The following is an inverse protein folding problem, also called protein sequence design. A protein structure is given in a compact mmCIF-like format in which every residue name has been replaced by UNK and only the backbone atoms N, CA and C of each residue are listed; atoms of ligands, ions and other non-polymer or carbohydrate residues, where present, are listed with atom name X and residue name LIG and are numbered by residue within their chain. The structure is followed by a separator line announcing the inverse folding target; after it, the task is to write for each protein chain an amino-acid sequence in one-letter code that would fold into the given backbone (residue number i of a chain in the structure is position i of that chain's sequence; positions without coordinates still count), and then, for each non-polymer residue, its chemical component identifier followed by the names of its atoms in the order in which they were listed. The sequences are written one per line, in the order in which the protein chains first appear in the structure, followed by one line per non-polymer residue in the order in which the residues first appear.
data_IF_496500415364
#
_entry.id   IF_496500415364
#
_cell.length_a   1.000
_cell.length_b   1.000
_cell.length_c   1.000
_cell.angle_alpha   90.00
_cell.angle_beta   90.00
_cell.angle_gamma   90.00
#
_symmetry.space_group_name_H-M   'P 1'
#
loop_
_entity.id
_entity.type
_entity.pdbx_description
1 polymer ?
#
# COMPACT_ATOMS: atom_id res chain seq x y z
N UNK A 1 11.33 -6.10 12.11
CA UNK A 1 10.63 -6.65 11.00
C UNK A 1 9.18 -7.30 11.19
N UNK A 2 8.32 -6.46 10.25
CA UNK A 2 6.92 -6.87 10.42
C UNK A 2 6.46 -7.32 9.05
N UNK A 3 5.63 -8.44 8.77
CA UNK A 3 4.92 -9.56 7.57
C UNK A 3 3.61 -9.36 8.00
N UNK A 4 3.00 -9.05 7.13
CA UNK A 4 1.21 -9.28 7.28
C UNK A 4 0.77 -10.11 5.79
N UNK A 5 -0.20 -10.22 5.55
CA UNK A 5 -0.70 -10.92 4.68
C UNK A 5 -2.27 -11.01 4.69
N UNK A 6 -2.98 -10.90 3.35
CA UNK A 6 -4.31 -10.50 3.36
C UNK A 6 -4.45 -11.06 1.88
N UNK A 7 -5.51 -12.01 1.80
CA UNK A 7 -6.45 -12.30 0.62
C UNK A 7 -7.40 -11.11 0.49
N UNK A 8 -6.96 -10.46 -1.26
CA UNK A 8 -7.91 -9.55 -1.72
C UNK A 8 -8.88 -10.01 -2.74
N UNK A 9 -10.05 -10.06 -3.04
CA UNK A 9 -10.79 -10.32 -3.78
C UNK A 9 -11.14 -9.59 -5.07
N UNK A 10 -10.12 -9.55 -5.78
CA UNK A 10 -9.77 -8.79 -6.79
C UNK A 10 -8.03 -9.33 -7.70
N UNK A 11 -8.39 -9.49 -8.91
CA UNK A 11 -7.19 -9.86 -9.51
C UNK A 11 -6.00 -9.09 -9.65
N UNK A 12 -4.74 -9.61 -9.29
CA UNK A 12 -3.28 -9.10 -8.89
C UNK A 12 -3.50 -7.33 -10.20
N UNK A 13 -3.55 -7.47 -11.21
CA UNK A 13 -4.02 -5.90 -11.99
C UNK A 13 -4.67 -5.20 -11.05
N UNK A 14 -5.87 -5.32 -10.63
CA UNK A 14 -6.49 -5.00 -10.02
C UNK A 14 -6.15 -3.90 -8.39
N UNK A 15 -5.35 -4.74 -7.95
CA UNK A 15 -4.81 -4.68 -6.35
C UNK A 15 -3.57 -3.84 -7.43
N UNK A 16 -2.98 -3.87 -8.30
CA UNK A 16 -1.22 -3.09 -8.75
C UNK A 16 -2.41 -2.06 -9.15
N UNK A 17 -3.20 -1.75 -9.46
CA UNK A 17 -3.63 -0.28 -10.29
C UNK A 17 -3.89 0.30 -9.06
N UNK A 18 -4.25 -0.01 -8.12
CA UNK A 18 -4.52 1.32 -6.28
C UNK A 18 -2.66 1.46 -5.83
N UNK A 19 -1.81 0.32 -6.00
CA UNK A 19 -0.55 0.68 -5.54
C UNK A 19 0.57 1.56 -6.95
N UNK A 20 -0.33 1.33 -7.61
CA UNK A 20 0.14 2.35 -8.92
C UNK A 20 -0.16 3.96 -9.03
N UNK A 21 -1.56 4.01 -8.27
CA UNK A 21 -1.94 5.24 -8.31
C UNK A 21 -1.50 6.39 -6.85
N UNK A 22 -0.28 6.59 -7.16
CA UNK A 22 0.74 7.69 -5.67
C UNK A 22 -0.74 8.42 -5.18
N UNK A 23 -1.49 9.17 -6.04
CA UNK A 23 -2.27 9.97 -4.76
C UNK A 23 -3.33 9.14 -4.35
N UNK A 24 -3.94 7.56 -4.60
CA UNK A 24 -4.25 7.04 -3.03
C UNK A 24 -3.62 6.85 -2.42
N UNK A 25 -2.19 6.96 -2.44
CA UNK A 25 -1.73 6.48 -1.06
C UNK A 25 -2.22 6.87 -0.03
N UNK A 26 -2.62 8.02 0.68
CA UNK A 26 -3.12 8.23 1.87
C UNK A 26 -4.45 7.77 2.60
N UNK A 27 -4.96 7.35 1.31
CA UNK A 27 -6.42 6.75 1.17
C UNK A 27 -6.28 5.32 1.75
N UNK A 28 -4.93 4.28 1.62
CA UNK A 28 -4.67 2.94 2.47
C UNK A 28 -3.62 3.00 3.33
N UNK A 29 -2.77 4.15 3.09
CA UNK A 29 -1.33 3.52 4.22
C UNK A 29 -1.42 4.35 5.47
N UNK A 30 -1.49 3.40 6.71
CA UNK A 30 -1.96 4.01 8.00
C UNK A 30 -1.03 5.04 8.11
N UNK A 31 -1.09 6.28 8.86
CA UNK A 31 -0.25 7.02 9.31
C UNK A 31 0.40 8.04 7.95
N UNK A 32 -0.04 8.06 6.93
CA UNK A 32 -0.34 9.01 5.58
C UNK A 32 -1.21 9.72 5.69
N UNK A 33 -1.41 11.23 5.92
CA UNK A 33 -2.27 12.20 6.45
C UNK A 33 -2.61 12.53 4.74
N UNK A 34 -1.68 13.35 4.06
CA UNK A 34 -1.65 13.98 3.03
C UNK A 34 -0.90 13.56 1.89
N UNK A 35 -1.38 13.68 0.76
CA UNK A 35 -0.38 14.06 -0.36
C UNK A 35 -0.04 14.71 -1.10
N UNK A 36 0.85 15.37 -1.09
CA UNK A 36 1.71 16.49 -1.23
C UNK A 36 1.75 16.83 -2.67
N UNK A 37 2.62 15.54 -3.44
CA UNK A 37 3.00 15.58 -4.76
C UNK A 37 3.34 14.55 -4.97
N UNK A 38 3.38 13.59 -6.43
CA UNK A 38 3.77 12.44 -6.84
C UNK A 38 4.11 12.69 -8.32
N UNK A 39 5.41 12.27 -8.42
CA UNK A 39 6.62 12.39 -9.36
C UNK A 39 5.66 11.77 -10.66
N UNK A 40 5.71 12.03 -11.58
CA UNK A 40 5.06 11.95 -13.15
C UNK A 40 5.22 10.31 -13.30
N UNK A 41 6.54 9.68 -13.10
CA UNK A 41 7.00 8.75 -13.57
C UNK A 41 6.65 7.70 -12.57
N UNK A 42 6.41 7.89 -11.15
CA UNK A 42 5.82 7.21 -10.48
C UNK A 42 4.56 5.77 -11.42
N UNK A 43 4.74 4.56 -11.17
CA UNK A 43 5.82 4.08 -9.87
C UNK A 43 7.05 3.55 -10.10
N UNK A 44 8.06 4.43 -11.24
CA UNK A 44 9.62 3.97 -12.09
C UNK A 44 9.96 3.86 -10.92
N UNK A 45 11.25 3.19 -10.97
CA UNK A 45 12.33 3.43 -9.70
C UNK A 45 12.84 4.22 -10.13
N UNK A 46 13.16 4.83 -8.83
CA UNK A 46 13.51 6.26 -8.80
C UNK A 46 12.80 7.51 -8.29
N UNK A 47 11.41 7.20 -8.77
CA UNK A 47 10.23 7.66 -8.13
C UNK A 47 9.69 8.29 -7.16
N UNK A 48 9.29 9.43 -6.88
CA UNK A 48 9.57 9.75 -4.80
C UNK A 48 7.62 10.23 -4.99
N UNK A 49 7.46 10.15 -3.79
CA UNK A 49 5.87 10.19 -3.70
C UNK A 49 6.27 11.12 -2.32
N UNK A 50 5.42 12.65 -2.30
CA UNK A 50 5.75 13.10 -1.27
C UNK A 50 4.45 13.60 -0.58
N UNK A 51 4.81 13.11 1.08
CA UNK A 51 3.33 13.27 1.96
C UNK A 51 3.57 13.44 3.47
N UNK A 52 3.13 13.70 3.63
CA UNK A 52 2.68 14.06 5.44
C UNK A 52 2.56 13.04 6.17
N UNK A 53 3.44 12.57 6.92
CA UNK A 53 3.10 11.17 8.03
C UNK A 53 3.11 11.86 9.32
N UNK A 54 2.06 11.07 10.33
CA UNK A 54 1.79 11.20 11.63
C UNK A 54 0.75 11.81 12.07
N UNK A 55 0.37 12.01 13.28
CA UNK A 55 -0.32 12.71 13.86
C UNK A 55 -0.81 14.03 14.12
N UNK A 56 -2.07 14.68 13.45
CA UNK A 56 -2.33 16.27 13.76
C UNK A 56 -1.82 16.62 15.32
N UNK A 57 -1.21 17.62 15.66
CA UNK A 57 -0.35 18.89 15.04
C UNK A 57 1.02 18.29 14.49
N UNK A 58 1.67 17.37 14.80
CA UNK A 58 2.99 17.11 14.55
C UNK A 58 3.20 16.12 13.32
N UNK A 59 2.27 15.97 12.48
CA UNK A 59 2.35 15.53 11.33
C UNK A 59 3.84 16.36 10.35
N UNK A 60 5.09 15.57 9.93
CA UNK A 60 6.06 15.47 9.34
C UNK A 60 6.16 15.28 7.96
N UNK A 61 6.84 16.31 7.21
CA UNK A 61 6.70 15.71 5.73
C UNK A 61 7.97 14.95 5.20
N UNK A 62 7.70 13.83 4.59
CA UNK A 62 8.16 13.01 4.58
C UNK A 62 8.36 12.58 2.84
N UNK A 63 8.60 11.78 2.70
CA UNK A 63 9.25 11.26 0.95
C UNK A 63 9.21 9.22 0.43
N UNK A 64 8.85 8.66 0.31
CA UNK A 64 8.65 7.47 -0.34
C UNK A 64 9.32 7.21 -1.81
N UNK A 65 10.56 6.97 -1.56
CA UNK A 65 10.84 6.54 -3.34
C UNK A 65 10.57 5.29 -3.50
N UNK A 66 10.60 4.92 -4.84
CA UNK A 66 10.32 3.50 -5.30
C UNK A 66 11.70 2.40 -5.63
N UNK A 67 11.87 2.00 -4.89
CA UNK A 67 13.35 1.39 -4.91
C UNK A 67 13.30 -0.29 -6.13
N UNK A 68 12.36 -0.40 -6.25
CA UNK A 68 12.16 -1.84 -7.37
C UNK A 68 10.19 -1.85 -7.98
N UNK A 69 10.17 -2.23 -8.92
CA UNK A 69 8.71 -2.62 -9.15
C UNK A 69 8.88 -3.49 -10.32
N UNK A 70 7.51 -4.78 -10.15
CA UNK A 70 7.41 -5.60 -11.09
C UNK A 70 5.53 -5.09 -11.20
N UNK A 71 5.40 -4.96 -12.32
CA UNK A 71 4.26 -4.53 -12.89
C UNK A 71 3.17 -6.30 -12.40
N UNK A 72 2.03 -5.67 -11.94
CA UNK A 72 0.81 -7.02 -11.12
C UNK A 72 1.77 -7.69 -10.02
N UNK A 73 2.97 -7.71 -9.42
CA UNK A 73 4.04 -8.71 -8.91
C UNK A 73 4.15 -7.71 -7.83
N UNK A 74 4.91 -6.88 -7.83
CA UNK A 74 5.84 -6.66 -6.66
C UNK A 74 5.84 -4.69 -6.95
N UNK A 75 5.99 -4.36 -5.77
CA UNK A 75 6.35 -2.62 -4.98
C UNK A 75 7.49 -2.45 -3.87
N UNK A 76 8.32 -1.94 -3.96
CA UNK A 76 9.44 -1.58 -3.28
C UNK A 76 9.95 -0.97 -2.87
N UNK A 77 9.79 -0.25 -1.56
CA UNK A 77 9.33 1.49 -1.63
C UNK A 77 10.55 1.72 -0.35
N UNK A 78 11.60 2.65 -0.48
CA UNK A 78 12.01 3.30 0.66
C UNK A 78 10.93 4.29 1.12
N UNK A 79 10.85 4.12 2.48
CA UNK A 79 9.74 5.33 3.13
C UNK A 79 11.02 5.88 4.12
N UNK A 80 11.01 7.31 3.94
CA UNK A 80 11.71 8.32 5.02
C UNK A 80 10.30 8.22 6.35
N UNK A 81 11.19 8.26 7.40
CA UNK A 81 10.20 8.57 8.89
C UNK A 81 11.21 8.75 9.79
N UNK A 82 11.50 10.28 9.06
CA UNK A 82 12.32 11.25 9.83
C UNK A 82 11.06 11.71 11.40
N UNK A 83 12.05 12.22 12.15
CA UNK A 83 13.21 11.58 12.78
C UNK A 83 13.76 10.28 12.96
N UNK A 84 12.55 9.48 12.58
CA UNK A 84 12.82 8.34 13.35
C UNK A 84 13.49 7.19 12.78
N UNK A 85 14.19 7.24 10.96
CA UNK A 85 15.08 6.78 10.16
C UNK A 85 14.28 6.32 8.67
N UNK A 86 14.53 5.91 8.44
CA UNK A 86 14.13 4.90 7.14
C UNK A 86 13.53 3.62 7.02
N UNK A 87 12.18 2.87 6.47
CA UNK A 87 12.09 1.99 6.39
C UNK A 87 11.75 1.07 4.68
N UNK A 88 12.22 0.08 4.68
CA UNK A 88 11.99 -0.48 3.57
C UNK A 88 10.74 -1.54 3.52
N UNK A 89 9.82 -1.21 2.73
CA UNK A 89 8.02 -1.42 2.44
C UNK A 89 8.58 -2.33 0.91
N UNK A 90 7.80 -3.63 1.42
CA UNK A 90 7.65 -4.72 -0.07
C UNK A 90 6.39 -5.01 -0.05
N UNK A 91 5.53 -4.73 -1.16
CA UNK A 91 5.11 -5.33 -1.13
C UNK A 91 4.29 -6.68 -2.23
N UNK A 92 4.10 -7.93 -2.35
CA UNK A 92 4.01 -8.58 -2.90
C UNK A 92 2.62 -9.06 -3.66
N UNK A 93 2.56 -9.80 -4.39
CA UNK A 93 1.16 -9.97 -5.43
C UNK A 93 1.07 -11.38 -5.60
N UNK A 94 0.33 -12.47 -5.17
CA UNK A 94 0.49 -13.67 -5.91
C UNK A 94 -1.09 -14.31 -5.46
N UNK A 95 -1.11 -14.36 -7.29
CA UNK A 95 -2.53 -14.95 -7.43
C UNK A 95 -3.45 -16.33 -6.75
N UNK A 96 -4.28 -15.41 -6.45
CA UNK A 96 -5.22 -16.63 -5.69
C UNK A 96 -6.19 -17.19 -6.64
N UNK A 97 -5.64 -17.91 -7.47
CA UNK A 97 -7.29 -18.41 -8.31
C UNK A 97 -7.38 -17.52 -9.81
N UNK A 98 -8.18 -17.26 -10.23
CA UNK A 98 -7.96 -16.12 -11.45
C UNK A 98 -9.22 -14.48 -10.82
N UNK A 99 -9.51 -14.72 -9.50
CA UNK A 99 -10.21 -13.02 -9.46
C UNK A 99 -9.57 -12.60 -7.98
N UNK A 100 -8.34 -13.87 -7.05
CA UNK A 100 -8.20 -13.37 -5.91
C UNK A 100 -6.78 -13.03 -5.95
N UNK A 101 -5.86 -12.31 -4.85
CA UNK A 101 -4.61 -12.08 -4.65
C UNK A 101 -4.52 -12.42 -3.08
N UNK A 102 -3.66 -12.80 -2.89
CA UNK A 102 -2.73 -12.88 -1.80
C UNK A 102 -1.59 -11.93 -2.02
N UNK A 103 -1.81 -10.20 -0.75
CA UNK A 103 -0.96 -9.72 -1.04
C UNK A 103 -0.12 -9.67 0.41
N UNK A 104 1.06 -9.49 0.65
CA UNK A 104 1.96 -9.78 1.75
C UNK A 104 3.05 -8.49 1.09
N UNK A 105 2.85 -7.71 2.45
CA UNK A 105 3.06 -6.86 2.90
C UNK A 105 4.73 -6.99 3.86
N UNK A 106 5.93 -6.63 3.46
CA UNK A 106 7.02 -6.54 4.64
C UNK A 106 7.95 -5.65 4.77
N UNK A 107 7.77 -5.06 6.11
CA UNK A 107 8.32 -3.68 6.50
C UNK A 107 9.87 -4.13 7.47
N UNK A 108 11.02 -3.36 7.12
CA UNK A 108 12.17 -3.45 8.10
C UNK A 108 12.27 -2.14 8.03
N UNK A 109 12.89 -1.71 9.34
CA UNK A 109 13.90 -0.59 9.82
C UNK A 109 15.46 -0.53 9.38
N UNK A 110 15.50 0.09 8.73
CA UNK A 110 16.90 -0.02 8.25
C UNK A 110 17.60 0.54 8.91
N UNK A 111 17.45 2.22 9.45
CA UNK A 111 18.30 3.57 9.90
C UNK A 111 17.49 4.10 11.09
N UNK A 112 18.41 4.52 12.11
CA UNK A 112 17.80 5.73 12.82
C UNK A 112 17.29 5.06 14.30
N UNK A 113 16.87 5.90 15.25
CA UNK A 113 16.46 5.15 16.76
C UNK A 113 15.47 4.15 17.13
N UNK A 114 14.67 4.12 16.01
CA UNK A 114 14.13 2.91 16.40
C UNK A 114 14.85 1.53 15.55
N UNK A 115 15.60 1.63 14.88
CA UNK A 115 16.44 0.23 14.40
C UNK A 115 16.74 -0.23 16.27
N UNK A 116 17.07 0.79 16.91
CA UNK A 116 18.07 0.09 17.99
C UNK A 116 16.80 0.08 18.96
N UNK A 117 15.26 0.14 18.82
CA UNK A 117 14.63 -0.06 20.02
C UNK A 117 13.70 -1.16 19.28
N UNK A 118 14.08 -2.45 19.74
CA UNK A 118 13.63 -3.82 19.67
C UNK A 118 12.67 -3.90 20.99
N UNK A 119 11.61 -3.06 20.72
CA UNK A 119 10.43 -3.30 21.72
C UNK A 119 9.39 -4.22 21.18
N UNK A 120 9.01 -5.24 21.84
CA UNK A 120 7.74 -6.10 21.35
C UNK A 120 6.23 -5.03 21.32
N UNK A 121 6.66 -3.85 21.91
CA UNK A 121 5.27 -3.06 21.65
C UNK A 121 5.07 -2.10 20.30
N UNK A 122 6.27 -1.92 19.80
CA UNK A 122 6.77 -1.36 18.62
C UNK A 122 6.12 -2.26 17.63
N UNK A 123 6.57 -3.27 17.46
CA UNK A 123 6.80 -5.06 16.62
C UNK A 123 4.55 -4.98 16.75
N UNK A 124 3.96 -5.15 18.06
CA UNK A 124 2.35 -5.21 17.47
C UNK A 124 2.03 -4.02 16.82
N UNK A 125 2.82 -2.53 17.50
CA UNK A 125 2.06 -1.35 16.72
C UNK A 125 2.04 -1.46 15.60
N UNK A 126 3.20 -1.76 14.84
CA UNK A 126 3.23 -1.64 13.67
C UNK A 126 2.65 -3.20 12.72
N UNK A 127 2.35 -3.73 13.28
CA UNK A 127 2.22 -5.39 12.76
C UNK A 127 0.47 -4.81 12.74
N UNK A 128 -0.39 -4.20 13.74
CA UNK A 128 -1.89 -3.47 13.62
C UNK A 128 -1.73 -2.81 12.63
N UNK A 129 -1.31 -1.64 12.65
CA UNK A 129 -0.95 -0.81 11.55
C UNK A 129 -1.06 -1.53 9.93
N UNK A 130 -0.40 -2.56 10.08
CA UNK A 130 0.01 -3.14 8.50
C UNK A 130 -0.77 -3.98 8.20
N UNK A 131 -1.68 -4.53 9.01
CA UNK A 131 -2.99 -5.32 8.99
C UNK A 131 -4.10 -4.21 8.28
N UNK A 132 -4.13 -3.16 9.14
CA UNK A 132 -5.04 -2.43 8.41
C UNK A 132 -5.09 -1.33 7.44
N UNK A 133 -3.71 -0.99 7.01
CA UNK A 133 -3.35 -0.92 5.55
C UNK A 133 -3.79 -1.63 4.70
N UNK A 134 -3.31 -2.87 4.55
CA UNK A 134 -4.09 -4.28 3.66
C UNK A 134 -5.44 -4.28 3.68
N UNK A 135 -6.04 -4.09 5.00
CA UNK A 135 -6.97 -3.90 4.67
C UNK A 135 -8.13 -2.49 4.02
N UNK A 136 -7.41 -1.74 4.31
CA UNK A 136 -8.45 -0.08 3.32
C UNK A 136 -7.60 -0.78 1.32
N UNK A 137 -6.14 -1.02 1.99
CA UNK A 137 -5.94 -1.73 -0.16
C UNK A 137 -7.23 -2.56 -0.91
N UNK A 138 -7.23 -3.65 0.13
CA UNK A 138 -8.37 -4.82 -0.27
C UNK A 138 -9.82 -4.02 -0.24
N UNK A 139 -10.56 -3.24 0.04
CA UNK A 139 -11.55 -2.37 0.22
C UNK A 139 -11.32 -1.74 -1.39
N UNK A 140 -10.63 -0.25 -1.24
CA UNK A 140 -10.00 -0.38 -2.49
C UNK A 140 -10.12 -0.90 -3.56
N UNK A 141 -9.13 -2.06 -3.83
CA UNK A 141 -9.06 -2.63 -4.79
C UNK A 141 -10.22 -4.04 -5.86
N UNK A 142 -10.95 -3.93 -4.49
CA UNK A 142 -12.22 -4.88 -4.57
C UNK A 142 -13.58 -3.97 -5.08
N UNK A 143 -13.45 -2.43 -4.50
CA UNK A 143 -15.02 -1.76 -4.78
C UNK A 143 -14.44 -1.30 -6.48
N UNK A 144 -13.36 -1.33 -7.05
CA UNK A 144 -13.19 -1.14 -8.42
C UNK A 144 -13.52 -2.10 -9.36
N UNK A 145 -12.55 -3.48 -8.06
CA UNK A 145 -13.40 -4.61 -9.54
C UNK A 145 -14.93 -4.76 -9.48
N UNK A 146 -15.40 -4.57 -8.90
CA UNK A 146 -16.77 -4.65 -8.61
C UNK A 146 -18.20 -3.56 -9.25
N UNK A 147 -17.32 -2.47 -10.17
CA UNK A 147 -17.71 -1.37 -10.76
C UNK A 147 -17.10 -1.57 -11.88
N UNK A 148 -16.54 -2.67 -12.46
CA UNK A 148 -15.81 -3.16 -13.61
C UNK A 148 -16.76 -4.48 -13.98
N UNK A 149 -17.04 -5.43 -13.62
CA UNK A 149 -18.37 -6.18 -13.29
C UNK A 149 -19.02 -5.92 -14.71
N UNK A 150 -19.60 -6.17 -15.84
CA UNK A 150 -20.81 -6.21 -16.46
C UNK A 150 -21.94 -5.99 -15.43
N UNK A 151 -22.39 -5.12 -15.33
CA UNK A 151 -24.31 -5.83 -14.97
C UNK A 151 -24.73 -6.50 -16.40
N UNK A 152 -25.00 -7.47 -15.95
CA UNK A 152 -25.73 -8.39 -16.44
C UNK A 152 -27.53 -7.78 -16.46
N UNK A 153 -27.53 -7.16 -17.55
CA UNK A 153 -28.80 -6.45 -17.60
C UNK A 153 -29.63 -7.45 -18.66
N UNK A 154 -29.97 -8.61 -18.04
CA UNK A 154 -30.45 -9.65 -18.76
C UNK A 154 -31.73 -8.56 -19.71
N UNK A 155 -32.35 -8.86 -20.97
CA UNK A 155 -33.10 -7.73 -21.66
C UNK A 155 -34.37 -8.89 -21.24
N UNK A 156 -34.72 -8.08 -20.82
CA UNK A 156 -36.63 -8.76 -20.28
C UNK A 156 -36.87 -9.19 -21.63
N UNK A 157 -37.47 -10.27 -21.73
CA UNK A 157 -38.23 -11.08 -22.33
C UNK A 157 -39.63 -10.14 -22.68
N UNK A 158 -39.75 -9.33 -24.42
CA UNK A 158 -41.22 -9.32 -24.67
C UNK A 158 -42.29 -10.09 -24.46
N UNK A 159 -43.23 -9.82 -23.92
CA UNK A 159 -44.40 -10.87 -24.05
C UNK A 159 -45.29 -9.98 -25.15
#
# INVERSE_FOLDING_TARGET
MATVRRTVQAPPASVYKVLADGWTYSDWVVGTTHIRDVDPSWPAPGARLHHKAGPWPLSLNDTSTVVAVEPDRSLELRAGLWPLGEATVRITLEPAGMSATVVSMHEDFRAGPLHWVKNKINDLVLHRRNIETLRRLADIAERGTRLRAPTDRSPGSPR
#
